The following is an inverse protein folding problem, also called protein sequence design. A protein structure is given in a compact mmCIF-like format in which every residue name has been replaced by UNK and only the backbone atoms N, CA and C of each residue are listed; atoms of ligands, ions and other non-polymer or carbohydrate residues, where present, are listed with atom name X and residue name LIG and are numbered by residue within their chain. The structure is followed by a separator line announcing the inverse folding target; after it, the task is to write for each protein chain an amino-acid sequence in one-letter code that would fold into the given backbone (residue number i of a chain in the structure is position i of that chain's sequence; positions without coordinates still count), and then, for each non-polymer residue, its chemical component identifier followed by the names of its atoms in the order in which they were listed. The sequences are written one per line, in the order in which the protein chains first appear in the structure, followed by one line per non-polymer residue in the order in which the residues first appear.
data_IF_360617914848
#
_entry.id   IF_360617914848
#
_cell.length_a   1.000
_cell.length_b   1.000
_cell.length_c   1.000
_cell.angle_alpha   90.00
_cell.angle_beta   90.00
_cell.angle_gamma   90.00
#
_symmetry.space_group_name_H-M   'P 1'
#
loop_
_entity.id
_entity.type
_entity.pdbx_description
1 polymer ?
#
# COMPACT_ATOMS: atom_id res chain seq x y z
N UNK A 1 -11.91 -7.58 23.08
CA UNK A 1 -10.91 -7.74 21.88
C UNK A 1 -10.55 -6.80 21.62
N UNK A 2 -9.49 -6.06 21.88
CA UNK A 2 -9.18 -4.76 21.85
C UNK A 2 -8.46 -5.57 20.48
N UNK A 3 -9.05 -4.46 18.98
CA UNK A 3 -8.54 -4.58 17.63
C UNK A 3 -7.00 -4.18 17.84
N UNK A 4 -5.89 -4.87 17.38
CA UNK A 4 -4.91 -5.20 17.25
C UNK A 4 -4.31 -3.69 16.74
N UNK A 5 -4.07 -2.63 17.07
CA UNK A 5 -3.34 -1.58 16.65
C UNK A 5 -2.60 -1.69 15.29
N UNK A 6 -3.49 -1.65 14.40
CA UNK A 6 -2.91 -2.22 12.61
C UNK A 6 -1.99 -0.85 12.69
N UNK A 7 -0.43 -0.79 12.68
CA UNK A 7 0.30 0.57 12.54
C UNK A 7 -0.21 1.60 11.10
N UNK A 8 -0.57 0.41 10.09
CA UNK A 8 -0.40 0.57 8.51
C UNK A 8 -1.91 1.51 8.35
N UNK A 9 -2.85 1.37 9.70
CA UNK A 9 -4.35 2.30 9.12
C UNK A 9 -3.89 3.85 9.02
N UNK A 10 -4.39 4.14 8.12
CA UNK A 10 -4.65 5.85 7.94
C UNK A 10 -4.33 5.94 6.22
N UNK A 11 -3.67 7.42 6.30
CA UNK A 11 -3.64 7.77 4.68
C UNK A 11 -2.15 8.00 4.80
N UNK A 12 -1.32 7.12 3.36
CA UNK A 12 0.05 7.54 3.00
C UNK A 12 0.36 8.25 1.76
N UNK A 13 1.15 9.32 1.70
CA UNK A 13 1.32 9.66 0.47
C UNK A 13 3.04 10.01 -0.09
N UNK A 14 3.31 9.73 -0.74
CA UNK A 14 4.85 9.22 -1.87
C UNK A 14 5.07 11.18 -1.73
N UNK A 15 6.60 11.04 -1.37
CA UNK A 15 6.81 12.82 -1.37
C UNK A 15 7.56 12.76 -2.37
N UNK A 16 7.84 13.91 -2.93
CA UNK A 16 8.49 14.26 -4.29
C UNK A 16 10.26 14.19 -4.06
N UNK A 17 10.32 13.59 -5.64
CA UNK A 17 11.45 12.84 -5.59
C UNK A 17 11.46 11.11 -5.50
N UNK A 18 10.65 10.93 -6.05
CA UNK A 18 10.50 9.30 -5.78
C UNK A 18 9.55 9.24 -7.44
N UNK A 19 9.75 7.76 -8.13
CA UNK A 19 8.43 7.53 -9.17
C UNK A 19 7.28 7.77 -8.40
N UNK A 20 5.89 8.39 -9.55
CA UNK A 20 4.78 8.54 -9.35
C UNK A 20 5.13 9.63 -7.48
N UNK A 21 5.82 10.21 -7.78
CA UNK A 21 5.02 11.22 -6.45
C UNK A 21 4.35 11.59 -6.51
N UNK A 22 3.25 12.00 -5.01
CA UNK A 22 1.98 12.26 -4.63
C UNK A 22 0.86 10.84 -5.05
N UNK A 23 1.44 9.96 -5.38
CA UNK A 23 0.68 8.42 -5.29
C UNK A 23 0.14 8.20 -3.33
N UNK A 24 -1.05 7.97 -3.25
CA UNK A 24 -1.26 7.90 -2.17
C UNK A 24 -2.17 6.68 -2.03
N UNK A 25 -1.94 5.81 -0.71
CA UNK A 25 -2.76 5.00 0.00
C UNK A 25 -3.37 5.42 1.27
N UNK A 26 -5.00 4.95 1.21
CA UNK A 26 -5.13 4.87 2.57
C UNK A 26 -5.84 3.33 2.65
N UNK A 27 -5.90 2.97 4.05
CA UNK A 27 -5.95 1.85 4.52
C UNK A 27 -6.67 2.14 5.95
N UNK A 28 -7.84 1.01 5.75
CA UNK A 28 -9.37 1.33 6.70
C UNK A 28 -9.48 0.38 7.60
N UNK A 29 -9.55 0.72 8.59
CA UNK A 29 -10.21 -0.13 9.81
C UNK A 29 -11.13 -1.68 9.50
N UNK A 30 -11.99 -1.24 8.41
CA UNK A 30 -12.33 -2.57 7.76
C UNK A 30 -12.21 -3.15 7.56
N UNK A 31 -10.94 -3.14 6.55
CA UNK A 31 -9.89 -4.16 6.22
C UNK A 31 -10.26 -3.49 4.16
N UNK A 32 -10.12 -2.75 3.94
CA UNK A 32 -10.64 -1.80 2.60
C UNK A 32 -9.10 -1.08 2.26
N UNK A 33 -8.91 -0.80 1.23
CA UNK A 33 -7.99 0.53 0.65
C UNK A 33 -8.01 1.09 -0.27
N UNK A 34 -8.00 1.91 -0.33
CA UNK A 34 -7.64 2.53 -1.57
C UNK A 34 -6.56 3.35 -2.31
N UNK A 35 -6.12 3.41 -3.26
CA UNK A 35 -4.36 4.13 -4.00
C UNK A 35 -4.89 4.69 -4.77
N UNK A 36 -4.54 6.09 -4.89
CA UNK A 36 -5.01 7.16 -6.01
C UNK A 36 -3.42 8.17 -6.68
N UNK A 37 -3.45 8.16 -8.06
CA UNK A 37 -2.37 8.71 -8.28
C UNK A 37 -2.77 9.97 -9.13
N UNK A 38 -3.69 10.73 -8.86
CA UNK A 38 -4.30 12.04 -9.24
C UNK A 38 -3.66 12.63 -10.70
N UNK A 39 -2.48 12.69 -10.90
CA UNK A 39 -1.43 12.93 -11.85
C UNK A 39 -1.22 12.10 -13.03
N UNK A 40 -2.18 10.66 -13.11
CA UNK A 40 -2.44 10.14 -14.22
C UNK A 40 -3.53 9.01 -14.13
N UNK A 41 -4.22 9.98 -13.58
CA UNK A 41 -6.08 9.66 -13.34
C UNK A 41 -6.10 8.06 -12.67
N UNK A 42 -5.21 7.72 -12.10
CA UNK A 42 -5.20 6.58 -11.77
C UNK A 42 -5.90 6.44 -10.30
N UNK A 43 -6.87 5.41 -10.28
CA UNK A 43 -7.22 4.81 -9.03
C UNK A 43 -7.07 3.23 -8.73
N UNK A 44 -7.34 2.99 -7.72
CA UNK A 44 -7.23 1.22 -7.54
C UNK A 44 -7.97 1.35 -5.89
N UNK A 45 -8.70 0.14 -6.07
CA UNK A 45 -9.30 -0.18 -4.26
C UNK A 45 -9.76 -2.03 -4.73
N UNK A 46 -10.02 -2.36 -3.04
CA UNK A 46 -9.65 -3.89 -3.06
C UNK A 46 -9.94 -3.39 -1.00
N UNK A 47 -9.41 -4.88 -0.79
CA UNK A 47 -9.45 -5.62 0.56
C UNK A 47 -7.49 -5.67 0.48
N UNK A 48 -7.67 -5.57 2.07
CA UNK A 48 -5.96 -6.21 2.60
C UNK A 48 -5.87 -7.05 3.90
N UNK A 49 -4.87 -7.22 3.64
CA UNK A 49 -4.58 -7.81 5.35
C UNK A 49 -3.58 -7.78 5.66
N UNK A 50 -2.92 -7.85 6.90
CA UNK A 50 -1.16 -7.84 6.98
C UNK A 50 -1.24 -9.04 8.13
N UNK A 51 0.12 -8.99 7.86
CA UNK A 51 0.88 -10.20 8.92
C UNK A 51 2.02 -9.99 9.30
N UNK A 52 2.68 -9.49 10.18
CA UNK A 52 3.96 -9.13 10.49
C UNK A 52 4.48 -7.87 9.78
N UNK A 53 5.14 -8.58 9.09
CA UNK A 53 5.95 -7.55 8.19
C UNK A 53 5.40 -7.20 6.61
N UNK A 54 4.42 -8.58 6.14
CA UNK A 54 3.89 -8.80 5.16
C UNK A 54 2.35 -8.11 5.00
N UNK A 55 2.25 -7.45 3.83
CA UNK A 55 0.99 -6.65 3.33
C UNK A 55 0.22 -7.69 2.49
N UNK A 56 -0.97 -8.39 2.10
CA UNK A 56 -1.72 -8.67 1.31
C UNK A 56 -2.68 -7.79 0.67
N UNK A 57 -2.82 -7.72 -0.86
CA UNK A 57 -3.88 -6.60 -1.40
C UNK A 57 -4.61 -7.50 -1.93
N UNK A 58 -6.13 -7.76 -2.08
CA UNK A 58 -6.79 -8.25 -3.36
C UNK A 58 -7.51 -6.47 -3.81
N UNK A 59 -7.12 -6.65 -5.10
CA UNK A 59 -7.54 -5.16 -5.57
C UNK A 59 -8.33 -5.48 -6.77
N UNK A 60 -9.45 -5.48 -6.25
CA UNK A 60 -10.89 -5.36 -7.48
C UNK A 60 -11.07 -4.32 -7.79
N UNK A 61 -10.18 -3.64 -8.05
CA UNK A 61 -10.86 -2.36 -8.55
C UNK A 61 -9.25 -1.16 -9.22
N UNK A 62 -9.24 -1.46 -10.41
CA UNK A 62 -8.12 0.01 -11.44
C UNK A 62 -8.52 0.39 -12.56
N UNK A 63 -8.37 2.01 -12.10
CA UNK A 63 -8.52 2.23 -13.61
C UNK A 63 -8.42 1.68 -15.13
N UNK A 64 -7.06 1.11 -14.82
CA UNK A 64 -6.73 0.17 -16.29
C UNK A 64 -6.69 -0.76 -16.50
N UNK A 65 -7.65 -1.73 -15.39
CA UNK A 65 -7.71 -3.15 -15.64
C UNK A 65 -6.50 -4.06 -15.26
N UNK A 66 -5.47 -3.40 -14.22
CA UNK A 66 -4.84 -3.99 -13.23
C UNK A 66 -4.89 -5.11 -12.12
N UNK A 67 -6.13 -5.66 -12.44
CA UNK A 67 -6.81 -6.08 -10.54
C UNK A 67 -6.01 -7.56 -10.80
N UNK A 68 -6.19 -7.75 -8.94
CA UNK A 68 -5.77 -9.15 -8.52
C UNK A 68 -4.94 -9.28 -7.51
N UNK A 69 -4.23 -9.91 -6.83
CA UNK A 69 -3.52 -10.38 -5.82
C UNK A 69 -2.30 -10.09 -5.63
N UNK A 70 -1.72 -8.64 -4.87
CA UNK A 70 -0.73 -8.47 -4.87
C UNK A 70 -0.28 -8.91 -3.52
N UNK A 71 1.40 -9.26 -3.08
CA UNK A 71 1.65 -9.32 -1.89
C UNK A 71 2.79 -8.24 -1.62
N UNK A 72 3.43 -7.92 -0.39
CA UNK A 72 4.37 -6.85 -0.03
C UNK A 72 5.05 -7.16 1.02
N UNK A 73 6.02 -6.05 1.59
CA UNK A 73 6.39 -5.68 2.76
C UNK A 73 6.61 -4.98 2.81
N UNK A 74 6.53 -4.46 3.90
CA UNK A 74 6.15 -2.87 4.86
C UNK A 74 7.20 -3.01 6.13
N UNK A 75 7.47 -1.62 6.09
CA UNK A 75 8.37 -1.49 7.62
C UNK A 75 7.32 0.44 8.31
N UNK A 76 6.76 0.61 9.19
CA UNK A 76 6.62 1.62 9.89
C UNK A 76 7.59 1.83 10.86
N UNK A 77 7.67 3.33 10.84
CA UNK A 77 8.44 4.06 11.92
C UNK A 77 7.69 5.29 11.70
N UNK A 78 7.36 5.82 13.20
CA UNK A 78 6.38 7.01 13.37
C UNK A 78 5.93 7.59 12.85
N UNK A 79 5.99 8.41 11.51
CA UNK A 79 5.77 9.00 10.31
C UNK A 79 5.44 8.49 9.06
N UNK A 80 6.18 7.62 9.00
CA UNK A 80 7.07 7.05 7.63
C UNK A 80 6.62 5.33 7.12
N UNK A 81 6.02 5.12 6.24
CA UNK A 81 5.98 4.18 5.34
C UNK A 81 6.80 3.96 4.69
N UNK A 82 7.96 2.59 4.91
CA UNK A 82 8.45 2.04 3.26
C UNK A 82 7.66 0.30 2.93
N UNK A 83 7.34 0.53 1.54
CA UNK A 83 6.49 -0.25 0.88
C UNK A 83 6.48 -0.68 -0.43
N UNK A 84 7.06 -1.96 -0.46
CA UNK A 84 7.42 -2.80 -1.53
C UNK A 84 6.63 -3.73 -1.84
N UNK A 85 6.13 -3.89 -3.44
CA UNK A 85 5.27 -4.91 -3.58
C UNK A 85 5.48 -5.60 -4.98
N UNK A 86 4.97 -7.10 -4.68
CA UNK A 86 5.72 -7.79 -6.21
C UNK A 86 4.62 -7.37 -6.95
N UNK A 87 4.40 -7.77 -8.53
CA UNK A 87 3.54 -7.60 -9.58
C UNK A 87 2.19 -8.82 -8.57
N UNK A 88 1.35 -8.40 -9.41
CA UNK A 88 -0.11 -9.27 -9.18
C UNK A 88 0.31 -10.69 -9.81
N UNK A 89 -0.12 -12.03 -8.84
CA UNK A 89 0.23 -13.24 -8.64
C UNK A 89 1.69 -13.47 -8.07
N UNK A 90 2.77 -12.34 -7.93
CA UNK A 90 4.02 -12.98 -7.70
C UNK A 90 4.19 -12.85 -5.83
N UNK A 91 4.81 -13.32 -5.56
CA UNK A 91 5.09 -13.11 -4.09
C UNK A 91 5.91 -11.79 -3.49
N UNK A 92 5.68 -11.52 -2.17
CA UNK A 92 6.37 -10.55 -1.79
C UNK A 92 7.90 -10.44 -2.00
N UNK A 93 8.23 -9.37 -2.13
CA UNK A 93 9.71 -9.04 -2.05
C UNK A 93 10.32 -9.51 -1.06
N UNK A 94 11.91 -9.86 -1.16
CA UNK A 94 12.74 -10.89 -0.05
C UNK A 94 13.13 -9.61 0.97
N UNK A 95 13.07 -7.82 0.78
CA UNK A 95 13.45 -6.95 1.59
C UNK A 95 12.80 -6.03 1.12
N UNK A 96 13.35 -4.82 1.49
CA UNK A 96 13.16 -3.41 1.44
C UNK A 96 13.93 -2.94 0.23
N UNK A 97 14.53 -3.33 -0.02
CA UNK A 97 15.46 -2.86 -1.02
C UNK A 97 15.18 -1.74 -2.40
N UNK A 98 13.58 -1.82 -2.34
CA UNK A 98 13.15 -1.34 -3.51
C UNK A 98 11.98 -0.84 -3.11
N UNK A 99 11.69 -1.02 -1.82
CA UNK A 99 10.82 0.01 -1.34
C UNK A 99 10.82 1.66 -1.62
N UNK A 100 9.17 1.83 -1.74
CA UNK A 100 8.74 3.55 -2.31
C UNK A 100 8.78 3.80 -0.36
N UNK A 101 8.62 5.32 -0.11
CA UNK A 101 8.57 5.93 0.92
C UNK A 101 7.43 6.20 0.92
N UNK A 102 6.47 6.65 1.98
CA UNK A 102 5.21 7.27 1.92
C UNK A 102 5.50 8.29 3.62
N UNK A 103 4.81 9.51 3.32
CA UNK A 103 4.78 9.92 4.44
C UNK A 103 3.20 9.61 5.18
N UNK A 104 2.99 9.32 6.29
CA UNK A 104 1.69 9.60 7.02
C UNK A 104 1.12 11.29 6.54
N UNK A 105 -0.50 11.19 6.40
CA UNK A 105 -1.12 12.71 6.14
C UNK A 105 -1.99 13.04 7.02
#
# INVERSE_FOLDING_TARGET
MEKPDNPIIGKWQQPVGQPYAGLWFEFNLDGTFQAVYTEMGVTSAGTFIVSEDQIYLDQTQHSFGLIGKFEGRFKIDSASLLMSRGNAGEKAPVDLSKARLYLKQ
#
